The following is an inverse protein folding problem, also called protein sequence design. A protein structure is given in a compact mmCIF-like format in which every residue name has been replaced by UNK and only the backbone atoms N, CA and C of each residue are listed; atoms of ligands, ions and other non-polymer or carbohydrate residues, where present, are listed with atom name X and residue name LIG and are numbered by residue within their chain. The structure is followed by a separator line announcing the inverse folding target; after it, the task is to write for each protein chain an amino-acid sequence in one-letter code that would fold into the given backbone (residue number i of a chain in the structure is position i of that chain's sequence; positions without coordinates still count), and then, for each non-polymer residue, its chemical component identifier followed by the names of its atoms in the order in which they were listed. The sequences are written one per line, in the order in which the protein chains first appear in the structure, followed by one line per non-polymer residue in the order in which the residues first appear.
data_IF_221357515591
#
_entry.id   IF_221357515591
#
_cell.length_a   1.000
_cell.length_b   1.000
_cell.length_c   1.000
_cell.angle_alpha   90.00
_cell.angle_beta   90.00
_cell.angle_gamma   90.00
#
_symmetry.space_group_name_H-M   'P 1'
#
loop_
_entity.id
_entity.type
_entity.pdbx_description
1 polymer ?
#
# COMPACT_ATOMS: atom_id res chain seq x y z
N UNK A 1 1.76 14.89 -18.05
CA UNK A 1 1.38 15.12 -19.36
C UNK A 1 2.24 15.99 -20.64
N UNK A 2 2.56 15.83 -21.10
CA UNK A 2 3.60 16.23 -22.33
C UNK A 2 2.34 17.64 -22.64
N UNK A 3 3.01 19.01 -22.48
CA UNK A 3 2.33 19.88 -23.52
C UNK A 3 1.95 20.02 -24.64
N UNK A 4 2.53 19.57 -25.48
CA UNK A 4 2.40 18.80 -26.63
C UNK A 4 0.58 18.15 -26.55
N UNK A 5 0.10 16.81 -25.87
CA UNK A 5 -1.00 16.05 -25.96
C UNK A 5 -2.28 17.41 -25.41
N UNK A 6 -1.98 18.28 -25.02
CA UNK A 6 -3.46 18.85 -24.44
C UNK A 6 -3.82 19.62 -26.26
N UNK A 7 -2.55 20.13 -26.28
CA UNK A 7 -2.42 21.20 -27.73
C UNK A 7 -3.24 20.46 -28.96
N UNK A 8 -2.64 18.65 -29.03
CA UNK A 8 -2.94 18.24 -29.98
C UNK A 8 -4.68 17.73 -30.17
N UNK A 9 -5.37 17.40 -28.79
CA UNK A 9 -6.54 17.10 -28.59
C UNK A 9 -7.41 18.51 -29.05
N UNK A 10 -7.04 19.50 -28.64
CA UNK A 10 -7.66 20.85 -29.11
C UNK A 10 -7.60 21.09 -30.35
N UNK A 11 -6.76 21.30 -31.07
CA UNK A 11 -6.61 21.81 -32.40
C UNK A 11 -7.59 19.91 -33.70
N UNK A 12 -7.44 18.70 -32.74
CA UNK A 12 -8.52 17.72 -33.15
C UNK A 12 -9.96 18.10 -32.89
N UNK A 13 -10.39 18.69 -31.82
CA UNK A 13 -11.76 19.11 -31.98
C UNK A 13 -11.74 20.29 -32.56
N UNK A 14 -11.38 21.31 -32.11
CA UNK A 14 -11.96 22.73 -33.20
C UNK A 14 -11.79 22.51 -34.75
N UNK A 15 -11.05 21.52 -35.35
CA UNK A 15 -10.46 21.02 -36.08
C UNK A 15 -11.59 20.70 -36.61
N UNK A 16 -12.13 19.42 -36.25
CA UNK A 16 -12.61 18.72 -36.65
C UNK A 16 -14.10 19.04 -36.49
N UNK A 17 -14.57 20.17 -35.73
CA UNK A 17 -15.99 20.95 -35.47
C UNK A 17 -16.03 21.47 -37.16
N UNK A 18 -14.67 22.30 -37.22
CA UNK A 18 -14.90 23.38 -38.53
C UNK A 18 -14.51 22.81 -39.55
N UNK A 19 -14.29 20.90 -39.77
CA UNK A 19 -14.40 19.97 -40.64
C UNK A 19 -15.62 19.72 -41.03
N UNK A 20 -16.43 19.64 -40.31
CA UNK A 20 -17.95 18.93 -39.87
C UNK A 20 -18.80 20.12 -40.63
N UNK A 21 -18.81 21.28 -39.77
CA UNK A 21 -19.57 22.66 -40.39
C UNK A 21 -19.30 22.89 -41.08
N UNK A 22 -17.98 22.72 -42.44
CA UNK A 22 -17.85 23.28 -43.47
C UNK A 22 -18.49 22.27 -44.73
N UNK A 23 -18.39 21.16 -44.32
CA UNK A 23 -18.70 20.05 -45.01
C UNK A 23 -19.80 19.97 -44.94
N UNK A 24 -20.96 20.41 -44.05
CA UNK A 24 -22.25 20.53 -43.57
C UNK A 24 -22.94 21.48 -44.82
N UNK A 25 -22.08 22.83 -44.54
CA UNK A 25 -22.90 24.06 -45.85
C UNK A 25 -22.15 23.62 -46.89
N UNK A 26 -21.22 23.12 -47.16
CA UNK A 26 -20.77 22.51 -48.80
C UNK A 26 -21.71 21.85 -49.16
N UNK A 27 -22.15 20.53 -48.48
CA UNK A 27 -23.79 19.36 -49.08
C UNK A 27 -24.78 20.27 -49.36
N UNK A 28 -24.92 21.03 -47.96
CA UNK A 28 -26.23 22.51 -48.15
C UNK A 28 -26.21 23.01 -49.66
N UNK A 29 -25.20 23.77 -49.57
CA UNK A 29 -24.48 24.54 -50.97
C UNK A 29 -24.76 23.61 -52.36
N UNK A 30 -24.42 22.39 -52.69
CA UNK A 30 -24.10 21.84 -53.66
C UNK A 30 -25.52 21.07 -53.64
N UNK A 31 -26.73 20.75 -52.93
CA UNK A 31 -27.87 20.37 -53.39
C UNK A 31 -28.90 21.21 -53.27
N UNK A 32 -28.79 22.86 -52.54
CA UNK A 32 -29.38 23.61 -53.04
C UNK A 32 -29.06 24.68 -54.14
N UNK A 33 -27.61 25.26 -54.21
CA UNK A 33 -27.42 26.10 -54.31
C UNK A 33 -26.50 26.08 -55.96
N UNK A 34 -27.52 25.35 -56.50
CA UNK A 34 -27.31 25.22 -58.36
C UNK A 34 -28.01 26.28 -59.01
N UNK A 35 -26.82 27.57 -58.59
CA UNK A 35 -27.56 28.56 -59.59
C UNK A 35 -28.19 30.11 -58.71
N UNK A 36 -27.59 31.38 -58.49
CA UNK A 36 -28.00 32.12 -57.65
C UNK A 36 -28.84 31.99 -56.33
N UNK A 37 -28.05 32.73 -55.42
CA UNK A 37 -28.61 32.96 -54.19
C UNK A 37 -29.84 33.63 -54.23
N UNK A 38 -30.88 32.58 -53.80
CA UNK A 38 -32.77 32.59 -54.05
C UNK A 38 -33.22 33.60 -53.18
N UNK A 39 -33.79 34.71 -53.81
CA UNK A 39 -34.28 35.52 -52.89
C UNK A 39 -35.52 34.90 -51.88
N UNK A 40 -35.98 33.88 -52.14
CA UNK A 40 -37.14 33.50 -51.05
C UNK A 40 -36.14 33.46 -49.67
N UNK A 41 -36.94 33.75 -48.76
CA UNK A 41 -36.61 33.74 -47.07
C UNK A 41 -37.02 32.50 -46.27
N UNK A 42 -37.67 31.79 -47.07
CA UNK A 42 -38.41 30.53 -46.97
C UNK A 42 -36.76 29.04 -47.19
N UNK A 43 -35.97 29.17 -47.95
CA UNK A 43 -35.01 28.63 -48.05
C UNK A 43 -34.13 28.57 -47.07
N UNK A 44 -34.15 30.45 -47.03
CA UNK A 44 -33.06 30.58 -45.63
C UNK A 44 -33.11 29.58 -44.34
N UNK A 45 -34.62 29.89 -43.36
CA UNK A 45 -35.38 29.31 -42.90
C UNK A 45 -35.21 27.81 -42.52
N UNK A 46 -35.68 27.01 -43.76
CA UNK A 46 -34.94 25.81 -43.69
C UNK A 46 -33.70 25.24 -43.42
N UNK A 47 -32.71 26.23 -44.12
CA UNK A 47 -30.93 25.80 -43.86
C UNK A 47 -30.72 25.63 -42.39
N UNK A 48 -31.70 27.25 -41.63
CA UNK A 48 -31.41 27.53 -40.01
C UNK A 48 -32.13 26.30 -39.62
N UNK A 49 -33.04 25.84 -39.76
CA UNK A 49 -33.77 24.23 -39.36
C UNK A 49 -32.93 23.32 -39.36
N UNK A 50 -32.17 22.83 -40.55
CA UNK A 50 -30.88 21.96 -40.99
C UNK A 50 -29.76 21.96 -40.25
N UNK A 51 -29.16 22.95 -39.85
CA UNK A 51 -28.07 23.43 -39.46
C UNK A 51 -28.18 23.18 -37.65
N UNK A 52 -29.27 24.25 -37.23
CA UNK A 52 -30.06 23.95 -36.16
C UNK A 52 -29.93 22.55 -35.24
N UNK A 53 -30.54 21.34 -36.16
CA UNK A 53 -30.82 20.00 -35.87
C UNK A 53 -29.91 18.92 -35.85
N UNK A 54 -28.93 19.13 -36.99
CA UNK A 54 -27.59 18.59 -37.39
C UNK A 54 -26.10 19.22 -36.41
N UNK A 55 -25.90 20.00 -36.60
CA UNK A 55 -25.24 21.04 -35.92
C UNK A 55 -25.04 21.43 -34.23
N UNK A 56 -26.15 21.49 -34.35
CA UNK A 56 -26.91 21.42 -32.74
C UNK A 56 -26.52 20.06 -32.01
N UNK A 57 -26.95 18.76 -32.21
CA UNK A 57 -26.86 17.81 -31.79
C UNK A 57 -25.23 17.46 -31.64
N UNK A 58 -24.31 17.78 -33.08
CA UNK A 58 -23.16 17.43 -32.94
C UNK A 58 -22.08 18.10 -32.02
N UNK A 59 -22.50 18.97 -31.67
CA UNK A 59 -21.88 19.87 -30.83
C UNK A 59 -21.92 19.86 -29.53
N UNK A 60 -23.73 19.23 -29.28
CA UNK A 60 -23.84 19.03 -27.63
C UNK A 60 -22.91 17.48 -27.63
N UNK A 61 -22.86 16.55 -28.63
CA UNK A 61 -22.45 15.38 -28.85
C UNK A 61 -20.79 15.59 -28.21
N UNK A 62 -19.97 16.49 -29.10
CA UNK A 62 -18.66 16.80 -28.75
C UNK A 62 -18.30 17.19 -28.09
N UNK A 63 -19.22 18.66 -26.71
CA UNK A 63 -19.35 19.16 -25.89
C UNK A 63 -19.52 17.91 -24.29
N UNK A 64 -20.08 17.06 -24.72
CA UNK A 64 -20.34 16.01 -23.79
C UNK A 64 -19.26 14.91 -24.15
N UNK A 65 -18.69 14.60 -25.26
CA UNK A 65 -17.33 14.08 -25.42
C UNK A 65 -16.26 14.45 -24.17
N UNK A 66 -16.15 15.91 -24.90
CA UNK A 66 -15.31 16.58 -23.94
C UNK A 66 -14.68 16.62 -22.88
N UNK A 67 -15.97 16.75 -21.77
CA UNK A 67 -16.78 16.82 -20.71
C UNK A 67 -16.22 15.28 -19.76
N UNK A 68 -16.49 14.33 -20.65
CA UNK A 68 -16.34 12.94 -19.79
C UNK A 68 -15.20 12.54 -19.79
N UNK A 69 -14.07 13.10 -20.75
CA UNK A 69 -12.89 13.11 -21.24
C UNK A 69 -11.66 14.12 -20.01
N UNK A 70 -12.29 14.86 -19.76
CA UNK A 70 -12.14 16.16 -18.45
C UNK A 70 -12.37 15.12 -17.54
N UNK A 71 -13.71 14.93 -16.97
CA UNK A 71 -13.88 14.20 -15.99
C UNK A 71 -12.67 12.98 -15.50
N UNK A 72 -12.53 12.24 -16.47
CA UNK A 72 -11.38 11.15 -17.01
C UNK A 72 -9.92 11.54 -16.31
N UNK A 73 -9.72 12.61 -16.81
CA UNK A 73 -8.47 13.63 -16.10
C UNK A 73 -8.45 14.17 -15.07
N UNK A 74 -9.53 14.26 -14.47
CA UNK A 74 -9.46 15.01 -12.71
C UNK A 74 -9.67 13.63 -12.37
N UNK A 75 -9.81 12.64 -12.17
CA UNK A 75 -10.04 11.40 -11.68
C UNK A 75 -8.27 10.77 -11.17
N UNK A 76 -7.60 10.93 -12.43
CA UNK A 76 -5.89 10.85 -12.46
C UNK A 76 -5.27 11.51 -11.56
N UNK A 77 -6.04 12.87 -11.84
CA UNK A 77 -5.23 13.98 -10.98
C UNK A 77 -5.45 14.07 -9.61
N UNK A 78 -6.50 13.32 -9.15
CA UNK A 78 -6.94 13.32 -7.55
C UNK A 78 -6.10 12.27 -7.17
N UNK A 79 -5.96 11.00 -8.19
CA UNK A 79 -5.64 9.91 -7.60
C UNK A 79 -3.88 9.98 -7.50
N UNK A 80 -3.33 11.19 -8.78
CA UNK A 80 -2.02 11.69 -8.54
C UNK A 80 -1.63 12.27 -6.75
N UNK A 81 -2.21 13.11 -7.03
CA UNK A 81 -2.06 13.85 -5.46
C UNK A 81 -2.67 12.95 -4.05
N UNK A 82 -3.67 12.20 -4.20
CA UNK A 82 -4.40 11.13 -2.95
C UNK A 82 -2.71 10.74 -2.60
N UNK A 83 -2.54 9.89 -3.82
CA UNK A 83 -1.03 9.02 -4.00
C UNK A 83 0.44 10.34 -3.18
N UNK A 84 0.63 10.94 -3.73
CA UNK A 84 1.55 11.99 -3.18
C UNK A 84 1.38 12.43 -1.66
N UNK A 85 0.03 12.97 -1.05
CA UNK A 85 -0.42 12.90 0.06
C UNK A 85 -0.02 11.92 0.90
N UNK A 86 -0.63 10.43 0.29
CA UNK A 86 0.11 9.70 1.11
C UNK A 86 1.26 9.36 1.52
N UNK A 87 1.79 9.42 0.05
CA UNK A 87 3.56 9.27 0.18
C UNK A 87 3.78 10.17 1.42
N UNK A 88 3.55 11.66 1.37
CA UNK A 88 3.87 12.61 2.68
C UNK A 88 3.72 12.23 3.55
N UNK A 89 3.02 12.10 4.17
CA UNK A 89 2.24 11.53 5.24
C UNK A 89 3.51 10.11 5.69
N UNK A 90 3.90 9.29 4.95
CA UNK A 90 4.55 7.73 5.27
C UNK A 90 5.79 8.19 5.84
N UNK A 91 6.38 9.14 5.04
CA UNK A 91 7.44 9.45 5.39
C UNK A 91 7.42 10.41 6.61
N UNK A 92 6.69 11.43 6.51
CA UNK A 92 6.36 11.73 8.25
C UNK A 92 5.98 11.38 9.12
N UNK A 93 5.51 10.08 9.30
CA UNK A 93 5.41 8.92 10.59
C UNK A 93 6.50 8.69 10.32
N UNK A 94 7.20 8.06 9.43
CA UNK A 94 8.51 7.38 9.62
C UNK A 94 9.70 8.26 10.44
N UNK A 95 9.85 9.51 10.00
CA UNK A 95 10.70 10.06 10.70
C UNK A 95 10.49 10.89 12.36
N UNK A 96 8.65 11.00 12.14
CA UNK A 96 8.89 11.61 13.33
C UNK A 96 7.98 10.54 14.65
N UNK A 97 7.28 9.62 13.92
CA UNK A 97 6.67 8.46 14.81
C UNK A 97 7.48 7.20 15.30
N UNK A 98 8.00 6.40 14.24
CA UNK A 98 8.51 5.41 13.98
C UNK A 98 10.05 5.27 15.01
N UNK A 99 10.68 6.52 14.99
CA UNK A 99 12.07 6.03 16.49
C UNK A 99 11.14 6.28 18.15
N UNK A 100 9.76 6.75 18.42
CA UNK A 100 8.92 6.81 19.20
C UNK A 100 8.44 5.33 19.18
N UNK A 101 8.23 4.89 18.10
CA UNK A 101 7.43 3.61 18.68
C UNK A 101 8.92 2.52 18.63
N UNK A 102 9.85 2.24 18.14
CA UNK A 102 10.77 1.68 18.20
C UNK A 102 11.66 1.52 19.28
N UNK A 103 12.03 2.77 19.75
CA UNK A 103 12.40 3.03 21.53
C UNK A 103 11.23 2.72 22.67
N UNK A 104 10.35 2.95 21.91
CA UNK A 104 8.99 2.53 23.11
C UNK A 104 9.16 0.81 23.17
N UNK A 105 9.05 0.21 22.15
CA UNK A 105 9.26 -1.10 22.09
C UNK A 105 10.47 -1.76 22.36
N UNK A 106 11.53 -1.38 22.27
CA UNK A 106 12.86 -1.35 23.07
C UNK A 106 12.62 -1.64 24.49
N UNK A 107 12.14 -0.22 24.95
CA UNK A 107 12.17 -0.36 26.26
C UNK A 107 11.08 -1.30 27.01
N UNK A 108 10.00 -1.32 26.21
CA UNK A 108 9.40 -2.15 27.04
C UNK A 108 9.94 -3.49 26.90
N UNK A 109 10.42 -4.16 25.94
CA UNK A 109 11.00 -5.48 25.65
C UNK A 109 11.95 -5.72 26.84
N UNK A 110 12.95 -4.45 27.46
CA UNK A 110 13.57 -4.20 28.56
C UNK A 110 13.16 -3.82 29.97
N UNK A 111 11.72 -3.80 30.10
CA UNK A 111 10.94 -3.54 31.33
C UNK A 111 10.23 -4.51 31.39
N UNK A 112 9.45 -4.94 30.74
CA UNK A 112 8.63 -6.50 30.92
C UNK A 112 9.80 -7.51 30.73
N UNK A 113 11.19 -7.28 31.36
CA UNK A 113 12.30 -8.21 31.56
C UNK A 113 12.07 -8.57 32.86
N UNK A 114 11.25 -8.31 33.69
CA UNK A 114 10.65 -8.82 35.17
C UNK A 114 9.91 -9.78 35.31
N UNK A 115 10.40 -11.15 34.47
CA UNK A 115 9.31 -12.10 34.23
C UNK A 115 8.36 -12.32 35.36
N UNK A 116 7.33 -12.90 35.38
CA UNK A 116 6.83 -13.57 37.19
C UNK A 116 8.05 -14.39 37.58
N UNK A 117 8.79 -14.43 39.04
CA UNK A 117 9.37 -14.76 39.38
C UNK A 117 9.77 -16.14 39.25
N UNK A 118 8.37 -16.96 39.27
CA UNK A 118 7.88 -18.47 38.93
C UNK A 118 8.72 -18.48 37.37
N UNK A 119 8.40 -18.09 36.48
CA UNK A 119 8.72 -18.24 35.05
C UNK A 119 10.49 -18.45 34.93
N UNK A 120 11.27 -17.22 35.97
CA UNK A 120 12.39 -16.96 35.79
C UNK A 120 13.50 -18.36 36.63
N UNK A 121 12.36 -19.29 37.56
CA UNK A 121 13.26 -19.84 38.14
C UNK A 121 13.24 -21.22 37.59
N UNK A 122 11.93 -21.27 36.90
CA UNK A 122 11.90 -22.86 35.77
C UNK A 122 12.97 -22.93 34.84
N UNK A 123 13.18 -21.48 34.40
CA UNK A 123 14.08 -21.40 33.08
C UNK A 123 15.67 -21.61 33.31
N UNK A 124 15.69 -21.00 35.12
CA UNK A 124 16.93 -20.82 35.11
C UNK A 124 17.61 -21.45 35.91
N UNK A 125 16.80 -23.14 35.86
CA UNK A 125 17.05 -24.63 36.31
C UNK A 125 17.30 -25.37 35.08
N UNK A 126 17.11 -25.04 34.21
CA UNK A 126 17.15 -25.75 32.63
C UNK A 126 18.39 -25.40 31.58
N UNK A 127 19.32 -23.78 32.30
CA UNK A 127 20.00 -23.84 31.41
C UNK A 127 21.10 -23.14 32.10
N UNK A 128 22.24 -23.17 31.97
CA UNK A 128 23.93 -23.02 32.41
C UNK A 128 24.56 -22.09 31.45
N UNK A 129 23.78 -21.63 29.99
CA UNK A 129 24.71 -20.77 29.52
C UNK A 129 24.17 -18.83 29.68
N UNK A 130 24.84 -18.27 30.42
CA UNK A 130 24.10 -16.75 30.72
C UNK A 130 22.91 -16.38 30.91
N UNK A 131 22.54 -15.23 30.95
CA UNK A 131 21.62 -14.64 31.65
C UNK A 131 20.49 -14.88 30.44
N UNK A 132 19.38 -15.11 31.15
CA UNK A 132 17.92 -15.23 30.81
C UNK A 132 17.28 -13.63 30.16
N UNK A 133 17.63 -13.32 28.79
CA UNK A 133 17.23 -12.11 28.37
C UNK A 133 16.99 -12.35 27.56
N UNK A 134 15.30 -11.57 26.96
CA UNK A 134 14.43 -11.34 25.97
C UNK A 134 15.13 -11.60 24.62
N UNK A 135 16.13 -10.71 24.23
CA UNK A 135 17.10 -10.65 23.44
C UNK A 135 17.31 -12.49 23.09
N UNK A 136 18.27 -12.95 24.56
CA UNK A 136 18.79 -14.64 24.00
C UNK A 136 17.48 -15.35 24.02
N UNK A 137 16.43 -15.17 24.51
CA UNK A 137 15.00 -15.93 24.15
C UNK A 137 14.57 -16.09 23.04
N UNK A 138 15.10 -14.82 22.43
CA UNK A 138 14.79 -14.34 20.66
C UNK A 138 15.38 -15.05 19.95
N UNK A 139 16.68 -15.12 20.00
CA UNK A 139 17.91 -15.98 20.00
C UNK A 139 18.42 -17.55 20.18
N UNK A 140 17.96 -18.04 21.31
CA UNK A 140 17.99 -19.26 21.90
C UNK A 140 16.92 -20.19 21.70
N UNK A 141 16.15 -20.51 20.61
CA UNK A 141 14.78 -20.56 20.56
C UNK A 141 14.34 -22.49 20.97
N UNK A 142 15.32 -22.95 21.51
CA UNK A 142 15.74 -24.42 22.40
C UNK A 142 15.14 -23.78 23.94
N UNK A 143 14.88 -22.58 24.53
CA UNK A 143 14.88 -22.17 25.25
C UNK A 143 13.16 -22.24 25.87
N UNK A 144 12.82 -21.89 24.18
CA UNK A 144 11.32 -21.87 24.07
C UNK A 144 11.09 -23.39 24.29
N UNK A 145 11.00 -24.50 23.62
CA UNK A 145 10.73 -25.82 23.43
C UNK A 145 10.69 -25.90 25.26
N UNK A 146 11.65 -26.48 26.06
CA UNK A 146 11.24 -26.15 27.45
C UNK A 146 10.38 -25.89 28.12
N UNK A 147 10.64 -24.37 27.97
CA UNK A 147 9.40 -23.84 28.18
C UNK A 147 7.95 -24.11 28.19
N UNK A 148 7.92 -24.01 26.69
CA UNK A 148 6.86 -24.90 26.42
C UNK A 148 5.95 -25.95 27.47
N UNK A 149 6.90 -26.77 27.50
CA UNK A 149 6.60 -27.81 28.08
C UNK A 149 6.38 -28.03 29.60
N UNK A 150 7.07 -26.99 30.40
CA UNK A 150 7.54 -27.11 32.20
C UNK A 150 6.19 -26.10 32.06
N UNK A 151 6.10 -25.10 31.72
CA UNK A 151 4.87 -23.67 31.56
C UNK A 151 4.71 -22.89 30.50
N UNK A 152 3.35 -23.57 30.22
CA UNK A 152 2.68 -23.05 29.10
C UNK A 152 1.92 -21.97 29.37
N UNK A 153 1.52 -20.99 30.44
CA UNK A 153 1.06 -20.19 30.72
C UNK A 153 1.84 -19.13 31.20
N UNK A 154 3.51 -19.74 31.09
CA UNK A 154 4.44 -18.41 31.19
C UNK A 154 5.08 -18.67 29.78
N UNK A 155 5.39 -19.26 29.18
CA UNK A 155 5.78 -19.45 27.77
C UNK A 155 4.54 -18.28 27.08
N UNK A 156 3.18 -18.66 27.40
CA UNK A 156 1.96 -17.43 26.53
C UNK A 156 2.48 -16.14 26.74
N UNK A 157 2.40 -15.92 27.70
CA UNK A 157 2.97 -14.69 28.56
C UNK A 157 4.24 -13.89 27.83
N UNK A 158 5.16 -14.73 27.57
CA UNK A 158 6.91 -14.73 26.74
C UNK A 158 6.46 -14.04 25.22
N UNK A 159 5.72 -14.80 25.13
CA UNK A 159 4.99 -15.00 23.81
C UNK A 159 4.70 -13.44 23.29
N UNK A 160 3.53 -13.24 24.66
CA UNK A 160 2.26 -11.66 24.20
C UNK A 160 3.70 -10.89 24.36
N UNK A 161 4.41 -10.69 25.05
CA UNK A 161 5.39 -9.77 25.60
C UNK A 161 6.87 -9.40 24.24
N UNK A 162 7.14 -10.75 23.85
CA UNK A 162 8.20 -10.75 22.94
C UNK A 162 7.79 -10.68 21.21
N UNK A 163 6.36 -10.82 21.50
CA UNK A 163 5.70 -10.55 19.76
C UNK A 163 4.91 -9.58 19.39
N UNK A 164 3.73 -9.69 20.73
CA UNK A 164 3.40 -8.39 20.63
C UNK A 164 3.75 -6.47 20.21
N UNK A 165 4.57 -6.49 20.90
CA UNK A 165 5.35 -5.11 20.46
C UNK A 165 5.96 -5.28 19.17
N UNK A 166 6.71 -6.42 18.86
CA UNK A 166 7.29 -6.22 17.95
C UNK A 166 6.75 -6.42 16.75
N UNK A 167 5.37 -6.77 16.20
CA UNK A 167 4.41 -7.18 15.32
C UNK A 167 3.71 -5.81 15.07
N UNK A 168 3.19 -4.79 16.54
CA UNK A 168 2.99 -3.12 16.36
C UNK A 168 4.25 -2.35 15.22
N UNK A 169 5.51 -2.50 15.46
CA UNK A 169 6.76 -1.90 14.93
C UNK A 169 6.63 -2.72 13.38
N UNK A 170 6.73 -4.09 13.34
CA UNK A 170 6.20 -4.85 11.83
C UNK A 170 5.42 -3.78 11.13
N UNK A 171 4.02 -4.02 11.68
CA UNK A 171 2.73 -3.95 10.87
C UNK A 171 3.01 -2.22 10.48
N UNK A 172 3.71 -1.25 11.25
CA UNK A 172 3.90 0.19 11.33
C UNK A 172 4.87 0.44 9.86
N UNK A 173 5.79 -0.29 9.49
CA UNK A 173 6.86 -0.38 8.74
C UNK A 173 6.27 -0.96 7.41
N UNK A 174 5.27 -2.29 7.55
CA UNK A 174 4.83 -2.30 6.10
C UNK A 174 4.00 -1.39 5.76
N UNK A 175 3.16 -1.08 6.33
CA UNK A 175 2.10 0.08 6.01
C UNK A 175 2.76 1.37 5.38
N UNK A 176 4.03 1.63 6.40
CA UNK A 176 4.67 3.00 5.54
C UNK A 176 5.34 2.58 4.28
N UNK A 177 5.71 1.45 3.84
CA UNK A 177 6.76 0.83 2.84
C UNK A 177 5.74 0.52 1.74
N UNK A 178 4.23 0.40 2.05
CA UNK A 178 3.14 0.32 1.47
C UNK A 178 2.95 1.38 0.63
N UNK A 179 3.32 2.45 1.25
CA UNK A 179 2.99 3.92 0.35
C UNK A 179 4.04 4.45 0.13
N UNK A 180 5.03 4.30 0.42
CA UNK A 180 6.77 4.90 0.61
C UNK A 180 7.72 3.79 -0.20
N UNK A 181 8.09 2.70 -0.75
CA UNK A 181 8.83 1.88 -0.73
C UNK A 181 10.46 2.06 -0.81
N UNK A 182 10.88 3.23 -0.86
CA UNK A 182 12.12 3.68 -0.27
C UNK A 182 12.49 3.92 1.18
N UNK A 183 11.27 4.01 1.38
CA UNK A 183 11.51 4.05 3.20
C UNK A 183 12.07 2.55 3.83
N UNK A 184 12.17 1.31 3.04
CA UNK A 184 12.80 0.08 3.42
C UNK A 184 14.21 0.20 3.64
N UNK A 185 15.15 0.75 3.25
CA UNK A 185 16.53 1.67 2.96
C UNK A 185 16.32 2.10 4.96
N UNK A 186 15.48 3.26 4.80
CA UNK A 186 15.96 3.99 5.73
C UNK A 186 15.08 3.41 7.11
N UNK A 187 14.43 2.35 7.50
CA UNK A 187 14.07 1.02 8.41
C UNK A 187 14.87 0.21 8.60
N UNK A 188 15.67 -0.69 7.48
CA UNK A 188 16.88 -1.09 7.81
C UNK A 188 17.77 -0.43 8.52
N UNK A 189 18.76 0.56 8.11
CA UNK A 189 19.35 1.22 8.72
C UNK A 189 19.12 1.66 10.41
N UNK A 190 17.96 1.81 10.50
CA UNK A 190 17.70 1.89 11.87
C UNK A 190 17.01 0.58 12.88
N UNK A 191 16.55 -0.71 12.34
CA UNK A 191 16.09 -1.81 13.06
C UNK A 191 17.93 -2.02 13.07
N UNK A 192 18.96 -1.73 12.32
CA UNK A 192 20.40 -2.72 12.52
C UNK A 192 20.95 -1.85 13.85
N UNK A 193 20.55 -0.60 13.77
CA UNK A 193 21.13 0.11 15.01
C UNK A 193 20.81 -0.54 16.35
N UNK A 194 19.42 -1.13 16.20
CA UNK A 194 18.98 -1.98 17.31
C UNK A 194 18.90 -2.90 17.64
N UNK A 195 19.23 -3.68 16.61
CA UNK A 195 19.39 -5.13 16.42
C UNK A 195 18.09 -6.24 16.38
N UNK A 196 17.31 -5.14 16.03
CA UNK A 196 15.91 -5.33 16.05
C UNK A 196 14.96 -6.32 14.98
N UNK A 197 16.04 -6.27 13.58
CA UNK A 197 15.45 -7.89 12.57
C UNK A 197 15.24 -9.24 13.19
N UNK A 198 15.93 -9.68 13.99
CA UNK A 198 15.79 -10.86 14.89
C UNK A 198 14.28 -10.91 15.14
N UNK A 199 13.85 -9.63 16.30
CA UNK A 199 12.56 -9.44 16.14
C UNK A 199 11.69 -10.02 15.46
N UNK A 200 11.18 -8.93 14.18
CA UNK A 200 10.58 -8.60 12.79
C UNK A 200 10.79 -10.21 12.29
N UNK A 201 11.77 -10.91 12.30
CA UNK A 201 11.63 -12.22 12.20
C UNK A 201 11.10 -13.53 12.35
N UNK A 202 11.13 -13.12 13.90
CA UNK A 202 10.74 -13.82 14.79
C UNK A 202 9.08 -13.85 14.93
N UNK A 203 8.37 -12.32 14.66
CA UNK A 203 7.08 -12.14 14.26
C UNK A 203 6.49 -12.90 13.10
N UNK A 204 7.54 -12.86 12.19
CA UNK A 204 6.87 -13.04 11.01
C UNK A 204 6.56 -14.74 10.69
N UNK A 205 7.91 -15.35 11.44
CA UNK A 205 7.87 -16.74 11.32
C UNK A 205 6.77 -17.41 12.41
N UNK A 206 6.51 -16.24 13.90
CA UNK A 206 5.26 -16.56 14.19
C UNK A 206 3.90 -17.12 13.95
N UNK A 207 3.38 -16.07 13.23
CA UNK A 207 2.59 -15.48 12.52
C UNK A 207 1.92 -16.25 11.10
N UNK A 208 3.51 -16.92 10.62
CA UNK A 208 3.27 -17.50 9.63
C UNK A 208 3.02 -19.18 9.97
N UNK A 209 2.88 -19.71 11.62
CA UNK A 209 2.53 -20.46 11.90
C UNK A 209 1.36 -20.91 12.84
N UNK A 210 1.03 -19.54 12.73
CA UNK A 210 -0.51 -19.04 13.42
C UNK A 210 -1.50 -19.35 12.74
N UNK A 211 -1.35 -19.32 10.93
CA UNK A 211 -2.43 -19.55 9.88
C UNK A 211 -3.61 -18.19 10.06
N UNK A 212 -3.19 -17.23 10.93
CA UNK A 212 -4.00 -16.32 11.22
C UNK A 212 -4.19 -14.93 10.34
N UNK A 213 -3.29 -14.83 9.96
CA UNK A 213 -2.84 -13.42 9.33
C UNK A 213 -2.48 -13.43 8.14
N UNK A 214 -3.04 -14.27 7.18
CA UNK A 214 -2.35 -14.00 5.62
C UNK A 214 -1.97 -12.83 5.07
N UNK A 215 -2.85 -12.36 4.47
CA UNK A 215 -2.55 -10.76 4.26
C UNK A 215 -1.19 -10.12 5.46
N UNK A 216 -1.35 -10.19 6.04
CA UNK A 216 0.22 -9.41 7.19
C UNK A 216 1.40 -10.60 7.06
N UNK A 217 0.91 -11.41 6.87
CA UNK A 217 2.51 -12.38 6.18
C UNK A 217 2.74 -12.44 5.30
N UNK A 218 1.51 -12.10 3.66
CA UNK A 218 1.99 -11.82 2.52
C UNK A 218 2.71 -10.31 2.35
N UNK A 219 2.33 -9.05 3.07
CA UNK A 219 2.99 -7.82 2.98
C UNK A 219 3.97 -7.95 3.42
N UNK A 220 4.48 -8.35 4.93
CA UNK A 220 5.91 -8.31 5.43
C UNK A 220 6.86 -8.78 4.40
N UNK A 221 6.33 -10.24 3.44
CA UNK A 221 7.13 -11.04 3.24
C UNK A 221 7.62 -9.90 1.87
N UNK A 222 6.15 -9.46 1.08
CA UNK A 222 6.50 -8.87 0.12
C UNK A 222 7.43 -7.14 0.06
N UNK A 223 7.10 -6.55 1.44
CA UNK A 223 7.74 -5.70 1.30
C UNK A 223 8.56 -5.32 2.04
N UNK A 224 8.94 -6.63 3.23
CA UNK A 224 10.30 -6.40 3.77
C UNK A 224 11.57 -7.16 3.37
N UNK A 225 11.23 -7.83 2.06
CA UNK A 225 12.19 -8.98 1.44
C UNK A 225 12.65 -10.15 2.50
N UNK A 226 11.43 -10.61 3.29
CA UNK A 226 11.98 -11.96 4.05
C UNK A 226 12.38 -13.04 3.14
N UNK A 227 12.91 -13.47 3.39
CA UNK A 227 13.17 -15.21 3.40
C UNK A 227 12.49 -15.85 3.41
N UNK A 228 12.25 -16.91 2.09
CA UNK A 228 10.81 -18.11 2.42
C UNK A 228 11.68 -19.70 3.12
N UNK A 229 12.61 -19.35 3.44
CA UNK A 229 13.51 -20.85 3.59
C UNK A 229 13.33 -20.99 5.45
N UNK A 230 11.76 -21.40 5.86
CA UNK A 230 12.32 -21.47 7.54
C UNK A 230 11.18 -23.13 7.28
N UNK A 231 11.73 -23.96 6.60
CA UNK A 231 11.82 -25.58 6.62
C UNK A 231 12.62 -26.09 7.35
N UNK A 232 13.59 -25.48 8.06
CA UNK A 232 14.66 -25.63 9.03
C UNK A 232 13.80 -26.35 10.49
N UNK A 233 13.42 -27.24 10.99
CA UNK A 233 12.45 -27.40 12.15
C UNK A 233 13.56 -27.04 13.41
N UNK A 234 14.96 -26.90 13.32
CA UNK A 234 15.71 -26.25 14.12
C UNK A 234 16.33 -24.55 14.20
N UNK A 235 15.67 -24.63 13.19
CA UNK A 235 16.42 -22.62 13.51
C UNK A 235 15.63 -22.14 14.29
N UNK A 236 15.66 -20.80 14.13
CA UNK A 236 14.94 -19.93 15.44
C UNK A 236 13.34 -19.07 14.45
N UNK A 237 13.48 -19.40 13.20
CA UNK A 237 12.35 -18.76 12.63
C UNK A 237 11.37 -20.36 12.39
N UNK A 238 11.88 -21.95 12.37
CA UNK A 238 11.22 -22.77 12.15
C UNK A 238 10.51 -23.21 13.72
N UNK A 239 11.14 -22.96 14.98
CA UNK A 239 10.54 -22.96 16.41
C UNK A 239 9.99 -22.06 16.40
N UNK A 240 9.82 -20.74 16.43
CA UNK A 240 8.70 -19.47 16.02
C UNK A 240 7.62 -19.89 15.41
N UNK A 241 7.75 -20.61 14.36
CA UNK A 241 6.91 -21.33 13.30
C UNK A 241 5.66 -22.05 14.01
N UNK A 242 6.30 -23.07 14.73
CA UNK A 242 5.73 -24.15 15.20
C UNK A 242 4.92 -23.66 16.79
N UNK A 243 5.69 -22.73 17.23
CA UNK A 243 5.16 -22.04 18.68
C UNK A 243 3.81 -21.49 18.31
N UNK A 244 3.94 -20.49 17.00
CA UNK A 244 2.34 -20.01 16.57
C UNK A 244 1.35 -21.23 16.53
N UNK A 245 1.60 -22.09 15.62
CA UNK A 245 0.63 -23.45 15.33
C UNK A 245 0.31 -24.04 16.49
N UNK A 246 1.32 -24.61 17.82
CA UNK A 246 0.81 -25.14 18.34
C UNK A 246 0.07 -24.02 19.79
N UNK A 247 0.51 -22.95 19.25
CA UNK A 247 -1.33 -21.77 20.90
C UNK A 247 -2.05 -21.73 20.09
N UNK A 248 -2.49 -21.82 18.95
CA UNK A 248 -3.37 -21.92 18.25
C UNK A 248 -4.65 -23.11 18.08
N UNK A 249 -3.84 -24.53 18.52
CA UNK A 249 -4.88 -25.55 18.65
C UNK A 249 -5.68 -25.51 19.64
#
# INVERSE_FOLDING_TARGET
MKRGHKRWVYSLLVGGTMTVSAVAIGLYLYQFGGGELDSDSSVWADLGTYLSGTVGVAAVTFTLFALILTLKQQDAIIEAQDEESRRGRAYENAIQIFPKILSSAHKDLQRHLSFDPGCVRDIAALDHDGPITPESILRHPNRFRVLGEVSPNCLRSIVNQSIGHPYRVTQFMVQQIHHAPELFDYFDCLLDEYRYWDCVEAVYAYHVGSEQDDEFCYLVRSKLRMRLSYNDPVSVEGIWQRIGAKLNE
#
